data_IF_596138467932
#
_entry.id   IF_596138467932
#
_cell.length_a   1.000
_cell.length_b   1.000
_cell.length_c   1.000
_cell.angle_alpha   90.00
_cell.angle_beta   90.00
_cell.angle_gamma   90.00
#
_symmetry.space_group_name_H-M   'P 1'
#
loop_
_entity.id
_entity.type
_entity.pdbx_description
1 polymer ?
#
# COMPACT_ATOMS: atom_id res chain seq x y z
N UNK A 1 16.35 -12.43 10.79
CA UNK A 1 17.38 -11.28 9.85
C UNK A 1 18.00 -10.40 10.48
N UNK A 2 19.23 -10.03 10.45
CA UNK A 2 19.75 -9.12 11.20
C UNK A 2 19.01 -7.94 10.97
N UNK A 3 18.89 -7.50 11.48
CA UNK A 3 17.93 -5.84 12.11
C UNK A 3 18.69 -4.57 11.83
N UNK A 4 18.80 -3.92 10.01
CA UNK A 4 19.58 -2.78 9.95
C UNK A 4 19.07 -1.56 11.08
N UNK A 5 19.98 -1.59 11.66
CA UNK A 5 20.61 -0.26 12.66
C UNK A 5 20.42 1.16 11.80
N UNK A 6 21.47 1.31 10.89
CA UNK A 6 21.82 2.44 10.30
C UNK A 6 21.89 2.40 9.34
N UNK A 7 20.93 3.52 8.04
CA UNK A 7 21.25 3.81 7.06
C UNK A 7 21.95 5.31 6.64
N UNK A 8 22.15 5.42 5.76
CA UNK A 8 23.25 6.69 5.04
C UNK A 8 22.03 7.25 3.85
N UNK A 9 21.29 8.10 4.03
CA UNK A 9 20.20 8.38 3.07
C UNK A 9 21.13 9.66 2.47
N UNK A 10 21.29 9.60 1.13
CA UNK A 10 21.81 10.80 -0.01
C UNK A 10 21.15 10.73 -1.19
N UNK A 11 21.04 12.15 -1.66
CA UNK A 11 20.77 12.84 -3.02
C UNK A 11 21.82 12.02 -3.87
N UNK A 12 21.26 11.48 -4.81
CA UNK A 12 22.41 10.84 -6.16
C UNK A 12 21.87 11.79 -7.29
N UNK A 13 23.03 12.26 -8.31
CA UNK A 13 22.92 13.02 -9.24
C UNK A 13 22.54 12.64 -10.81
N UNK A 14 21.92 12.69 -10.73
CA UNK A 14 21.27 12.57 -11.89
C UNK A 14 21.62 12.38 -13.67
N UNK A 15 23.21 12.64 -13.12
CA UNK A 15 24.18 13.11 -14.60
C UNK A 15 25.08 11.81 -14.59
N UNK A 16 25.13 11.61 -13.20
CA UNK A 16 26.30 10.47 -12.97
C UNK A 16 25.57 8.79 -13.30
N UNK A 17 26.07 8.76 -14.68
CA UNK A 17 25.54 7.32 -14.94
C UNK A 17 25.60 6.21 -14.27
N UNK A 18 26.39 6.08 -13.02
CA UNK A 18 27.00 4.91 -12.18
C UNK A 18 25.84 5.01 -11.40
N UNK A 19 25.39 6.47 -10.52
CA UNK A 19 24.24 6.17 -9.52
C UNK A 19 22.71 6.38 -10.09
N UNK A 20 22.48 6.59 -11.15
CA UNK A 20 21.49 6.32 -11.51
C UNK A 20 21.22 5.35 -11.99
N UNK A 21 22.63 4.54 -12.22
CA UNK A 21 21.97 2.94 -13.15
C UNK A 21 21.80 2.07 -11.43
N UNK A 22 22.71 2.29 -10.30
CA UNK A 22 21.93 2.29 -9.33
C UNK A 22 20.89 2.30 -8.75
N UNK A 23 20.07 3.33 -8.72
CA UNK A 23 18.93 3.90 -8.18
C UNK A 23 17.79 3.23 -9.39
N UNK A 24 18.17 2.65 -10.42
CA UNK A 24 17.25 2.75 -11.56
C UNK A 24 17.08 0.67 -10.99
N UNK A 25 18.02 0.04 -11.18
CA UNK A 25 18.54 -1.57 -11.26
C UNK A 25 18.02 -1.34 -9.65
N UNK A 26 18.14 -0.93 -8.64
CA UNK A 26 18.00 -1.33 -6.98
C UNK A 26 16.58 -2.48 -7.34
N UNK A 27 15.71 -2.12 -7.44
CA UNK A 27 14.32 -2.89 -7.79
C UNK A 27 14.70 -4.73 -8.18
N UNK A 28 15.87 -4.56 -8.99
CA UNK A 28 15.95 -5.90 -9.40
C UNK A 28 16.75 -6.82 -8.01
N UNK A 29 16.98 -5.80 -7.42
CA UNK A 29 17.66 -6.66 -6.13
C UNK A 29 16.83 -7.25 -5.31
N UNK A 30 15.31 -6.79 -4.86
CA UNK A 30 14.39 -6.69 -4.08
C UNK A 30 13.27 -7.81 -4.44
N UNK A 31 12.81 -7.50 -5.71
CA UNK A 31 11.12 -8.48 -6.34
C UNK A 31 12.19 -9.50 -6.85
N UNK A 32 10.73 -10.40 -6.81
CA UNK A 32 11.43 -11.86 -7.64
C UNK A 32 11.19 -11.55 -8.96
N UNK A 33 9.70 -11.10 -9.76
CA UNK A 33 9.98 -11.21 -10.67
C UNK A 33 10.86 -10.35 -11.79
N UNK A 34 11.95 -10.65 -11.76
CA UNK A 34 13.08 -9.32 -12.57
C UNK A 34 12.72 -9.26 -14.26
N UNK A 35 12.06 -10.22 -14.79
CA UNK A 35 11.43 -9.43 -16.39
C UNK A 35 10.32 -8.39 -16.28
N UNK A 36 9.75 -8.37 -14.97
CA UNK A 36 8.75 -7.41 -15.21
C UNK A 36 9.15 -5.63 -14.91
N UNK A 37 10.79 -5.93 -13.75
CA UNK A 37 10.91 -5.03 -13.55
C UNK A 37 11.95 -4.16 -14.57
N UNK A 38 12.88 -5.30 -15.22
CA UNK A 38 13.84 -4.89 -16.49
C UNK A 38 13.20 -4.38 -17.45
N UNK A 39 11.26 -4.81 -17.62
CA UNK A 39 10.56 -4.16 -18.81
C UNK A 39 10.13 -2.26 -18.04
N UNK A 40 10.22 -2.67 -16.51
CA UNK A 40 9.84 -0.92 -16.06
C UNK A 40 11.06 -0.20 -15.97
N UNK A 41 12.29 -0.68 -15.89
CA UNK A 41 13.54 0.40 -15.75
C UNK A 41 13.55 1.23 -17.02
N UNK A 42 13.65 1.17 -18.49
CA UNK A 42 13.40 2.26 -19.50
C UNK A 42 12.49 3.03 -19.50
N UNK A 43 11.04 2.95 -18.65
CA UNK A 43 10.08 3.38 -18.18
C UNK A 43 10.48 4.64 -17.27
N UNK A 44 11.09 3.93 -16.15
CA UNK A 44 11.65 5.15 -15.08
C UNK A 44 12.75 6.01 -15.55
N UNK A 45 13.23 5.33 -15.99
CA UNK A 45 14.65 6.33 -16.64
C UNK A 45 13.81 7.40 -17.59
N UNK A 46 13.30 7.15 -18.66
CA UNK A 46 12.70 8.25 -19.14
C UNK A 46 11.63 9.41 -18.39
N UNK A 47 11.37 8.62 -17.37
CA UNK A 47 10.79 9.90 -16.01
C UNK A 47 11.49 10.79 -15.85
N UNK A 48 12.37 10.11 -15.17
CA UNK A 48 13.28 10.68 -14.15
C UNK A 48 14.46 11.08 -14.85
N UNK A 49 14.83 11.24 -16.10
CA UNK A 49 15.59 11.98 -17.65
C UNK A 49 14.82 13.17 -17.58
N UNK A 50 13.66 13.38 -17.30
CA UNK A 50 13.13 14.87 -17.79
C UNK A 50 12.96 15.62 -16.60
N UNK A 51 13.69 17.42 -17.20
CA UNK A 51 13.55 18.14 -16.10
C UNK A 51 12.42 18.54 -15.25
N UNK A 52 12.06 18.08 -13.82
CA UNK A 52 11.41 18.16 -12.92
C UNK A 52 11.79 18.55 -11.86
N UNK A 53 10.93 19.33 -10.80
CA UNK A 53 10.92 19.49 -9.70
C UNK A 53 11.05 18.22 -8.58
N UNK A 54 11.87 17.44 -8.93
CA UNK A 54 12.16 15.98 -8.05
C UNK A 54 14.10 15.77 -7.91
N UNK A 55 14.03 15.01 -6.69
CA UNK A 55 15.31 14.78 -6.29
C UNK A 55 15.41 13.35 -6.28
N UNK A 56 16.32 12.79 -6.62
CA UNK A 56 16.62 11.22 -6.39
C UNK A 56 17.43 10.91 -5.30
N UNK A 57 17.01 10.05 -4.32
CA UNK A 57 17.47 9.30 -3.14
C UNK A 57 17.72 7.71 -3.24
N UNK A 58 18.81 7.54 -2.58
CA UNK A 58 19.28 6.02 -1.95
C UNK A 58 19.64 5.75 -0.66
N UNK A 59 19.57 4.86 -0.16
CA UNK A 59 19.81 4.63 0.95
C UNK A 59 20.70 3.69 1.14
N UNK A 60 21.57 3.43 2.05
CA UNK A 60 22.88 2.78 2.28
C UNK A 60 22.77 2.05 3.50
N UNK A 61 23.12 0.97 3.34
CA UNK A 61 23.68 0.12 5.06
C UNK A 61 24.80 0.76 5.15
N UNK A 62 25.03 0.33 6.47
CA UNK A 62 26.50 0.49 7.25
C UNK A 62 27.68 -0.50 6.17
N UNK A 63 27.48 -1.01 5.55
CA UNK A 63 27.57 -2.58 4.48
C UNK A 63 28.33 -1.76 3.22
N UNK A 64 27.42 -0.71 2.80
CA UNK A 64 27.07 0.01 0.99
C UNK A 64 26.47 -0.77 0.61
N UNK A 65 25.37 -1.90 1.28
CA UNK A 65 24.20 -2.25 0.39
C UNK A 65 23.47 -1.14 -0.05
N UNK A 66 22.71 -0.94 -0.90
CA UNK A 66 21.60 -0.67 -1.25
C UNK A 66 20.50 -1.15 -0.90
N UNK A 67 19.85 -0.22 0.32
CA UNK A 67 18.95 -1.04 1.15
C UNK A 67 17.04 -0.32 1.00
N UNK A 68 17.46 0.50 0.12
CA UNK A 68 16.08 1.56 -0.70
C UNK A 68 16.27 2.89 -1.61
N UNK A 69 15.60 3.37 -1.88
CA UNK A 69 15.52 3.91 -3.02
C UNK A 69 14.17 5.08 -3.13
N UNK A 70 14.29 6.52 -3.21
CA UNK A 70 12.71 7.35 -2.95
C UNK A 70 13.18 8.40 -4.26
N UNK A 71 12.09 8.92 -4.98
CA UNK A 71 11.89 10.36 -5.19
C UNK A 71 11.11 10.90 -4.52
N UNK A 72 11.52 12.41 -3.95
CA UNK A 72 11.01 13.22 -3.56
C UNK A 72 10.85 14.51 -4.36
N UNK A 73 8.99 14.26 -4.98
CA UNK A 73 8.93 15.57 -5.48
C UNK A 73 8.11 16.62 -4.67
N UNK A 74 8.42 17.82 -5.18
CA UNK A 74 7.46 19.13 -4.79
C UNK A 74 6.42 19.67 -5.87
N UNK A 75 5.55 20.36 -5.25
CA UNK A 75 4.76 20.65 -6.18
C UNK A 75 3.98 21.81 -5.54
N UNK A 76 4.39 23.25 -6.23
CA UNK A 76 4.16 24.60 -5.54
C UNK A 76 2.72 25.15 -5.89
N UNK A 77 2.07 23.99 -7.31
CA UNK A 77 0.85 24.95 -7.68
C UNK A 77 -0.33 24.09 -6.59
N UNK A 78 -0.15 23.30 -5.51
CA UNK A 78 -1.13 22.42 -4.54
C UNK A 78 -0.86 23.28 -3.28
N UNK A 79 -1.31 23.42 -3.00
CA UNK A 79 -1.21 24.40 -1.54
C UNK A 79 -2.34 24.19 -0.19
N UNK A 80 -2.15 24.27 0.46
CA UNK A 80 -3.04 24.40 1.59
C UNK A 80 -3.56 25.66 1.93
N UNK A 81 -4.62 26.33 2.99
CA UNK A 81 -4.96 26.80 3.19
C UNK A 81 -4.13 28.50 4.09
N UNK A 82 -3.27 27.85 4.37
CA UNK A 82 -2.05 28.81 4.80
C UNK A 82 -1.16 29.07 3.69
N UNK A 83 -1.57 28.69 2.38
CA UNK A 83 -0.27 29.11 1.15
C UNK A 83 0.66 28.38 1.08
N UNK A 84 0.69 27.37 1.92
CA UNK A 84 2.11 26.35 2.24
C UNK A 84 1.98 25.13 1.06
N UNK A 85 2.93 25.35 0.19
CA UNK A 85 3.05 24.14 -1.27
C UNK A 85 3.13 22.39 -0.64
N UNK A 86 2.21 21.93 -1.18
CA UNK A 86 2.22 20.11 -0.82
C UNK A 86 4.14 19.62 -1.62
N UNK A 87 4.44 18.23 -0.94
CA UNK A 87 5.13 17.26 -1.88
C UNK A 87 5.43 16.19 -1.51
N UNK A 88 5.68 14.97 -2.05
CA UNK A 88 5.61 14.05 -2.15
C UNK A 88 6.84 12.98 -2.16
N UNK A 89 6.91 11.72 -2.08
CA UNK A 89 7.72 11.08 -1.87
C UNK A 89 6.62 9.70 -2.86
N UNK A 90 7.28 9.09 -3.85
CA UNK A 90 7.04 8.33 -5.30
C UNK A 90 8.32 7.90 -5.70
N UNK A 91 7.99 6.32 -6.36
CA UNK A 91 8.94 5.36 -6.78
C UNK A 91 9.58 4.91 -5.56
N UNK A 92 9.33 4.70 -4.64
CA UNK A 92 9.49 4.80 -3.17
C UNK A 92 9.76 2.52 -2.94
N UNK A 93 11.16 2.01 -3.01
CA UNK A 93 11.06 0.64 -2.91
C UNK A 93 12.52 0.31 -1.84
N UNK A 94 11.72 -0.25 -0.97
CA UNK A 94 13.15 -0.57 -0.19
C UNK A 94 12.69 -2.07 0.31
N UNK A 95 14.25 -2.82 1.05
CA UNK A 95 14.13 -3.98 1.18
C UNK A 95 12.96 -4.67 2.66
N UNK A 96 12.83 -5.36 2.66
CA UNK A 96 11.59 -5.79 3.50
C UNK A 96 11.80 -6.01 4.97
N UNK A 97 12.13 -4.54 5.32
CA UNK A 97 12.83 -3.83 6.84
C UNK A 97 12.23 -2.87 7.17
N UNK A 98 10.80 -2.88 8.12
CA UNK A 98 10.24 -1.91 8.46
C UNK A 98 11.02 -0.47 9.25
N UNK A 99 12.18 -0.78 9.84
CA UNK A 99 13.04 -0.05 10.34
C UNK A 99 13.56 1.12 8.93
N UNK A 100 14.52 0.25 7.89
CA UNK A 100 14.78 1.26 6.76
C UNK A 100 13.32 1.93 6.05
N UNK A 101 12.35 1.30 5.82
CA UNK A 101 11.19 1.74 5.36
C UNK A 101 10.82 3.35 6.28
N UNK A 102 10.69 3.14 7.78
CA UNK A 102 10.76 3.84 9.06
C UNK A 102 11.75 5.46 8.90
N UNK A 103 12.23 5.11 8.55
CA UNK A 103 13.95 6.17 8.62
C UNK A 103 13.72 6.83 7.54
N UNK A 104 13.56 6.00 6.21
CA UNK A 104 13.40 6.53 4.62
C UNK A 104 11.98 7.82 4.91
N UNK A 105 10.97 6.90 5.19
CA UNK A 105 9.99 8.16 5.20
C UNK A 105 10.43 9.51 6.56
N UNK A 106 10.73 8.92 7.59
CA UNK A 106 11.26 10.43 8.74
C UNK A 106 12.05 11.04 8.25
N UNK A 107 12.86 10.50 7.31
CA UNK A 107 14.13 11.42 6.22
C UNK A 107 13.41 12.33 5.54
N UNK A 108 12.46 11.76 4.38
CA UNK A 108 11.61 12.73 3.64
C UNK A 108 10.55 13.65 4.30
N UNK A 109 9.99 13.34 5.78
CA UNK A 109 9.47 14.10 6.29
C UNK A 109 9.95 15.83 6.73
N UNK A 110 11.34 15.22 7.26
CA UNK A 110 12.87 16.35 7.67
C UNK A 110 13.02 17.34 6.64
N UNK A 111 13.70 16.18 5.35
CA UNK A 111 13.45 17.07 4.38
C UNK A 111 12.57 18.25 3.67
N UNK A 112 11.36 17.67 3.89
CA UNK A 112 10.12 18.29 3.24
C UNK A 112 9.67 20.09 4.27
N UNK A 113 10.05 19.47 5.63
CA UNK A 113 9.57 20.67 6.58
C UNK A 113 11.25 21.62 6.70
N UNK A 114 12.49 20.84 5.98
CA UNK A 114 13.39 22.19 6.32
C UNK A 114 13.02 23.16 4.72
N UNK A 115 12.17 22.84 4.01
CA UNK A 115 12.40 23.08 2.57
C UNK A 115 10.84 23.86 2.46
N UNK A 116 10.08 24.05 3.77
CA UNK A 116 8.69 24.45 3.65
C UNK A 116 7.79 23.84 2.94
N UNK A 117 7.48 22.82 2.43
CA UNK A 117 6.58 21.95 2.03
C UNK A 117 6.00 20.95 2.88
N UNK A 118 4.79 20.59 3.07
CA UNK A 118 3.64 19.34 3.81
C UNK A 118 3.92 18.59 3.28
N UNK A 119 4.30 17.27 3.54
CA UNK A 119 4.28 15.98 2.78
C UNK A 119 2.74 16.04 2.83
N UNK A 120 2.99 15.90 1.22
CA UNK A 120 1.23 15.19 0.81
C UNK A 120 1.14 13.72 1.29
N UNK A 121 -0.20 14.20 2.58
CA UNK A 121 -0.50 12.55 2.64
C UNK A 121 -0.93 11.36 1.91
N UNK A 122 0.07 10.69 1.26
CA UNK A 122 -0.72 9.73 0.01
C UNK A 122 -1.19 8.34 1.03
N UNK A 123 -1.49 8.55 2.38
CA UNK A 123 -2.35 7.73 3.16
C UNK A 123 -3.52 8.65 3.41
N UNK A 124 -4.72 8.19 2.06
CA UNK A 124 -6.01 8.92 2.76
C UNK A 124 -6.37 8.52 4.28
N UNK A 125 -6.51 9.23 5.12
CA UNK A 125 -6.35 9.45 6.79
C UNK A 125 -7.67 8.23 7.43
N UNK A 126 -8.37 7.81 6.11
CA UNK A 126 -9.44 6.34 6.35
C UNK A 126 -8.39 5.12 6.75
N UNK A 127 -7.16 5.47 6.19
CA UNK A 127 -6.46 4.40 6.70
C UNK A 127 -5.61 3.55 7.74
N UNK A 128 -5.51 5.39 8.92
CA UNK A 128 -4.87 5.05 10.42
C UNK A 128 -5.63 4.77 11.49
N UNK A 129 -6.81 4.26 11.58
CA UNK A 129 -7.60 3.83 11.96
C UNK A 129 -7.42 2.30 12.13
N UNK A 130 -6.93 1.97 11.58
CA UNK A 130 -7.40 0.71 10.90
C UNK A 130 -6.19 -0.56 11.00
N UNK A 131 -5.42 -0.02 12.26
CA UNK A 131 -4.56 -1.15 12.77
C UNK A 131 -5.55 -2.51 13.68
N UNK A 132 -6.76 -2.07 14.14
CA UNK A 132 -7.08 -3.00 14.64
C UNK A 132 -8.28 -3.90 14.06
N UNK A 133 -8.93 -2.85 12.45
CA UNK A 133 -10.40 -3.63 11.77
C UNK A 133 -9.42 -4.47 10.63
N UNK A 134 -8.24 -4.20 10.09
CA UNK A 134 -7.63 -4.87 8.85
C UNK A 134 -7.93 -6.53 9.22
N UNK A 135 -7.98 -7.03 10.10
CA UNK A 135 -8.19 -8.37 9.61
C UNK A 135 -9.56 -9.04 9.32
N UNK A 136 -10.40 -7.96 10.15
CA UNK A 136 -11.73 -8.25 9.39
C UNK A 136 -12.27 -8.06 7.80
N UNK A 137 -11.80 -6.68 7.92
CA UNK A 137 -12.32 -5.70 6.06
C UNK A 137 -11.38 -6.70 5.07
N UNK A 138 -10.18 -7.34 5.46
CA UNK A 138 -9.20 -7.97 4.41
C UNK A 138 -9.72 -9.36 3.90
N UNK A 139 -10.63 -9.66 5.21
CA UNK A 139 -11.28 -11.30 5.05
C UNK A 139 -12.69 -10.87 4.30
N UNK A 140 -13.42 -9.88 4.35
CA UNK A 140 -14.39 -9.26 3.93
C UNK A 140 -14.20 -8.84 2.27
N UNK A 141 -13.48 -8.14 2.17
CA UNK A 141 -12.82 -7.78 0.38
C UNK A 141 -12.03 -8.92 0.09
N UNK A 142 -11.54 -10.00 0.42
CA UNK A 142 -11.20 -11.37 -0.44
C UNK A 142 -12.25 -12.68 -0.39
N UNK A 143 -13.07 -12.11 0.42
CA UNK A 143 -14.77 -13.12 0.42
C UNK A 143 -15.62 -12.32 -1.05
N UNK A 144 -15.39 -10.65 -1.02
CA UNK A 144 -16.31 -10.23 -1.94
C UNK A 144 -15.61 -10.53 -3.54
N UNK A 145 -14.36 -10.26 -3.66
CA UNK A 145 -13.63 -10.85 -4.80
C UNK A 145 -14.01 -12.06 -5.19
N UNK A 146 -14.01 -13.15 -4.26
CA UNK A 146 -14.23 -14.64 -4.18
C UNK A 146 -15.88 -15.00 -4.93
N UNK A 147 -16.78 -13.94 -3.79
CA UNK A 147 -17.92 -13.99 -4.06
C UNK A 147 -18.20 -13.63 -5.51
N UNK A 148 -17.56 -12.36 -6.15
CA UNK A 148 -17.89 -11.63 -7.39
C UNK A 148 -17.40 -12.54 -8.60
N UNK A 149 -16.50 -13.26 -8.15
CA UNK A 149 -15.74 -14.50 -9.33
C UNK A 149 -16.62 -15.41 -9.17
N UNK A 150 -17.19 -16.01 -8.01
CA UNK A 150 -17.77 -17.55 -8.03
C UNK A 150 -19.79 -17.22 -8.84
N UNK A 151 -19.90 -15.82 -8.81
CA UNK A 151 -21.23 -15.14 -9.43
C UNK A 151 -20.71 -15.27 -10.63
N UNK A 152 -19.64 -14.51 -11.47
CA UNK A 152 -19.14 -14.30 -12.50
C UNK A 152 -18.93 -16.27 -13.28
N UNK A 153 -18.41 -16.57 -12.83
CA UNK A 153 -18.21 -18.24 -13.47
C UNK A 153 -19.21 -19.17 -13.28
N UNK A 154 -20.11 -19.16 -12.11
CA UNK A 154 -21.87 -20.04 -12.54
C UNK A 154 -21.93 -19.19 -13.27
N UNK A 155 -22.37 -17.75 -13.39
CA UNK A 155 -23.74 -16.85 -14.54
C UNK A 155 -22.89 -17.39 -15.98
N UNK A 156 -21.57 -17.84 -16.10
CA UNK A 156 -20.77 -18.25 -17.46
C UNK A 156 -21.85 -19.33 -17.66
N UNK A 157 -21.62 -20.29 -16.32
CA UNK A 157 -21.59 -21.86 -16.91
C UNK A 157 -23.59 -22.29 -17.35
N UNK A 158 -24.06 -20.81 -16.55
CA UNK A 158 -25.59 -21.12 -16.93
C UNK A 158 -26.31 -20.50 -18.58
N UNK A 159 -24.72 -19.49 -18.72
CA UNK A 159 -25.64 -19.15 -20.49
C UNK A 159 -25.34 -19.99 -21.17
N UNK A 160 -25.17 -21.44 -21.09
CA UNK A 160 -25.88 -22.20 -22.27
C UNK A 160 -27.09 -22.99 -21.76
N UNK A 161 -28.08 -22.85 -20.96
CA UNK A 161 -28.90 -23.38 -20.80
C UNK A 161 -30.24 -21.96 -20.65
N UNK A 162 -31.53 -22.71 -21.36
CA UNK A 162 -32.57 -22.32 -21.92
C UNK A 162 -33.39 -21.55 -21.39
N UNK A 163 -32.75 -20.51 -20.47
CA UNK A 163 -34.39 -20.56 -19.42
C UNK A 163 -33.53 -19.23 -18.51
N UNK A 164 -34.11 -18.07 -18.91
CA UNK A 164 -33.49 -16.64 -18.65
C UNK A 164 -32.87 -16.66 -16.76
N UNK A 165 -32.23 -17.41 -16.29
CA UNK A 165 -31.53 -17.08 -14.40
C UNK A 165 -32.13 -15.64 -14.16
N UNK A 166 -33.91 -15.43 -13.68
CA UNK A 166 -33.99 -13.87 -13.13
C UNK A 166 -33.01 -13.85 -12.19
N UNK A 167 -32.36 -12.62 -12.91
CA UNK A 167 -31.07 -11.53 -11.77
C UNK A 167 -31.93 -11.51 -10.53
N UNK A 168 -33.29 -11.09 -9.95
CA UNK A 168 -33.75 -10.74 -9.01
C UNK A 168 -33.62 -11.89 -7.68
N UNK A 169 -33.70 -13.14 -8.59
CA UNK A 169 -34.07 -14.65 -7.75
C UNK A 169 -32.60 -14.77 -6.66
N UNK A 170 -31.71 -14.44 -8.27
CA UNK A 170 -30.25 -14.73 -7.56
C UNK A 170 -29.88 -13.67 -6.54
N UNK A 171 -29.97 -12.19 -6.32
CA UNK A 171 -29.81 -11.08 -5.53
C UNK A 171 -30.58 -11.90 -3.79
N UNK A 172 -31.31 -12.20 -4.45
CA UNK A 172 -32.28 -12.66 -3.15
C UNK A 172 -31.58 -13.68 -2.56
N UNK A 173 -31.64 -14.39 -2.93
CA UNK A 173 -30.91 -15.51 -2.47
C UNK A 173 -29.19 -15.21 -2.03
N UNK A 174 -28.28 -14.54 -2.52
CA UNK A 174 -27.09 -13.87 -2.05
C UNK A 174 -27.83 -13.35 -0.80
N UNK A 175 -28.63 -12.15 -0.44
CA UNK A 175 -28.86 -11.10 0.50
C UNK A 175 -29.56 -12.65 1.72
N UNK A 176 -30.23 -13.56 1.45
CA UNK A 176 -30.66 -14.58 2.44
C UNK A 176 -29.67 -14.81 3.22
N UNK A 177 -28.43 -15.39 2.24
CA UNK A 177 -27.24 -15.87 2.60
C UNK A 177 -26.32 -15.12 3.75
N UNK A 178 -26.15 -13.92 2.97
CA UNK A 178 -25.68 -13.13 3.97
C UNK A 178 -26.04 -12.29 4.71
N UNK A 179 -27.52 -12.47 5.16
CA UNK A 179 -28.36 -12.34 5.81
C UNK A 179 -28.02 -13.41 7.38
N UNK A 180 -28.23 -14.12 6.88
CA UNK A 180 -28.19 -15.39 7.73
C UNK A 180 -26.82 -15.70 8.64
N UNK A 181 -25.33 -15.42 7.63
CA UNK A 181 -24.14 -15.07 8.34
C UNK A 181 -24.14 -14.55 9.32
N UNK A 182 -24.68 -12.88 8.60
CA UNK A 182 -24.51 -11.87 9.83
C UNK A 182 -25.09 -12.09 11.29
N UNK A 183 -26.62 -12.53 11.13
CA UNK A 183 -27.36 -12.92 12.14
C UNK A 183 -26.26 -14.24 13.00
N UNK A 184 -25.75 -15.15 12.53
CA UNK A 184 -25.04 -16.19 13.39
C UNK A 184 -23.81 -15.63 13.75
N UNK A 185 -23.10 -14.36 13.17
CA UNK A 185 -21.99 -14.19 13.95
C UNK A 185 -22.29 -13.45 15.19
N UNK A 186 -23.27 -12.10 14.42
CA UNK A 186 -24.13 -11.36 16.26
C UNK A 186 -24.34 -12.15 17.22
N UNK A 187 -25.06 -13.19 17.04
CA UNK A 187 -25.31 -13.88 18.25
C UNK A 187 -24.19 -14.55 18.87
N UNK A 188 -23.41 -15.10 17.92
CA UNK A 188 -22.05 -15.77 18.92
C UNK A 188 -21.30 -14.48 19.68
N UNK A 189 -21.09 -13.69 18.86
CA UNK A 189 -20.39 -12.32 19.83
C UNK A 189 -21.23 -11.66 20.99
N UNK A 190 -22.48 -11.75 20.81
CA UNK A 190 -23.21 -11.11 22.13
C UNK A 190 -22.95 -12.34 23.23
N UNK A 191 -23.15 -13.53 22.87
CA UNK A 191 -23.04 -15.02 23.96
C UNK A 191 -21.43 -14.49 24.33
N UNK A 192 -20.52 -14.59 24.31
CA UNK A 192 -19.22 -14.28 24.18
C UNK A 192 -19.15 -12.82 25.24
N UNK A 193 -19.47 -11.80 24.39
CA UNK A 193 -19.92 -10.31 25.44
C UNK A 193 -20.29 -11.11 26.94
N UNK A 194 -21.52 -11.47 27.15
CA UNK A 194 -22.54 -11.98 28.48
C UNK A 194 -21.25 -13.35 29.45
N UNK A 195 -20.82 -13.81 28.18
CA UNK A 195 -19.91 -14.86 29.38
C UNK A 195 -18.97 -14.38 29.86
N UNK A 196 -18.45 -13.23 29.20
CA UNK A 196 -17.40 -12.04 29.99
C UNK A 196 -17.77 -11.07 31.38
N UNK A 197 -19.00 -11.06 30.86
CA UNK A 197 -19.62 -9.83 32.03
C UNK A 197 -19.80 -10.81 33.03
N UNK A 198 -20.55 -11.88 33.05
CA UNK A 198 -20.41 -12.87 33.87
C UNK A 198 -19.61 -13.54 34.68
N UNK A 199 -18.45 -13.86 33.93
CA UNK A 199 -16.86 -13.88 34.85
C UNK A 199 -16.46 -12.55 35.93
N UNK A 200 -16.71 -11.83 35.05
CA UNK A 200 -16.11 -10.15 35.94
C UNK A 200 -16.62 -10.16 37.10
N UNK A 201 -18.20 -9.86 37.29
CA UNK A 201 -18.95 -9.77 37.90
C UNK A 201 -18.92 -11.45 39.44
N UNK A 202 -17.90 -11.95 39.13
CA UNK A 202 -17.57 -13.26 39.74
C UNK A 202 -16.11 -13.46 40.49
N UNK A 203 -15.32 -12.18 39.91
CA UNK A 203 -14.03 -11.89 40.65
C UNK A 203 -14.23 -10.87 41.91
#
# INVERSE_FOLDING_TARGET
MKQIQDINIHQIDRTNETDLKLFLEFPLSIYENKKLIEYYIPKVKSLVSIPGDFELFIAESSNHDIVGRMVMGKNDQIRDDHNMPFAHIGLFDVIEDYSVFKQMIDFGRKYFQKHRYLLFPFFNPHGILIGLHQKALMLITISWSFLINLIILNLQIDMDLKNPINIWEVLLMIWKVLSQITNTHTKKRLKTISSLETSINQM
#
